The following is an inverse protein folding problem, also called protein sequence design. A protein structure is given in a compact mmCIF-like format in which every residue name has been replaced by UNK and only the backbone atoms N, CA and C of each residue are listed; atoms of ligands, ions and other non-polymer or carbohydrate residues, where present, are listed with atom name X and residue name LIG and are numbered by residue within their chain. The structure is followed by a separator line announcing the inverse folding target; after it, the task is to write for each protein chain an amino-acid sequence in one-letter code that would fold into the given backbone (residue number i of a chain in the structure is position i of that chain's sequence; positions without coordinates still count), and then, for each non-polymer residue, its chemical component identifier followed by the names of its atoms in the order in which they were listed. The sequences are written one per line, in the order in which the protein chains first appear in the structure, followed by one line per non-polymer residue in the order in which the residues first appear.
data_IF_415657671404
#
_entry.id   IF_415657671404
#
_cell.length_a   1.000
_cell.length_b   1.000
_cell.length_c   1.000
_cell.angle_alpha   90.00
_cell.angle_beta   90.00
_cell.angle_gamma   90.00
#
_symmetry.space_group_name_H-M   'P 1'
#
loop_
_entity.id
_entity.type
_entity.pdbx_description
1 polymer ?
#
# COMPACT_ATOMS: atom_id res chain seq x y z
N UNK A 1 9.10 19.85 4.06
CA UNK A 1 9.08 19.34 5.22
C UNK A 1 8.46 19.85 6.22
N UNK A 2 8.25 19.60 7.44
CA UNK A 2 7.72 20.57 8.49
C UNK A 2 8.69 21.53 8.78
N UNK A 3 9.44 21.06 8.71
CA UNK A 3 10.68 22.44 8.89
C UNK A 3 11.17 22.92 7.98
N UNK A 4 10.88 22.44 6.99
CA UNK A 4 10.79 23.89 5.73
C UNK A 4 9.63 24.76 5.75
N UNK A 5 8.57 24.57 5.75
CA UNK A 5 7.26 24.99 5.67
C UNK A 5 7.31 25.93 7.31
N UNK A 6 7.92 25.82 8.13
CA UNK A 6 8.02 26.49 9.15
C UNK A 6 9.06 27.76 9.28
N UNK A 7 10.11 27.28 8.29
CA UNK A 7 11.20 28.10 7.88
C UNK A 7 10.75 29.50 6.73
N UNK A 8 9.89 28.85 6.12
CA UNK A 8 9.00 29.89 4.98
C UNK A 8 8.48 30.47 5.56
N UNK A 9 7.72 30.18 6.62
CA UNK A 9 7.11 30.80 7.73
C UNK A 9 7.24 31.81 8.77
N UNK A 10 8.71 31.94 8.35
CA UNK A 10 9.79 32.84 9.54
C UNK A 10 9.87 32.63 11.41
N UNK A 11 8.87 31.10 11.68
CA UNK A 11 8.36 30.38 12.43
C UNK A 11 9.54 30.09 13.46
N UNK A 12 10.95 29.60 12.95
CA UNK A 12 11.89 29.01 13.37
C UNK A 12 13.31 30.14 13.07
N UNK A 13 14.22 30.48 13.97
CA UNK A 13 15.44 30.98 13.51
C UNK A 13 16.44 30.06 13.51
N UNK A 14 17.61 29.93 12.59
CA UNK A 14 18.41 28.80 12.61
C UNK A 14 18.75 27.84 11.32
N UNK A 15 17.64 28.03 10.55
CA UNK A 15 17.84 27.05 9.63
C UNK A 15 16.84 25.62 9.87
N UNK A 16 16.74 24.72 8.47
CA UNK A 16 15.92 23.62 8.80
C UNK A 16 17.00 22.75 9.68
N UNK A 17 16.76 21.76 10.81
CA UNK A 17 17.60 21.14 11.99
C UNK A 17 17.98 20.12 11.40
N UNK A 18 16.97 19.52 10.23
CA UNK A 18 17.24 18.13 9.49
C UNK A 18 17.75 18.18 7.88
N UNK A 19 18.08 19.38 7.94
CA UNK A 19 19.48 19.68 6.74
C UNK A 19 20.48 18.91 7.11
N UNK A 20 21.19 18.03 5.91
CA UNK A 20 22.15 17.40 6.42
C UNK A 20 22.36 16.05 6.95
N UNK A 21 21.56 15.78 7.92
CA UNK A 21 21.15 14.57 8.81
C UNK A 21 20.77 13.32 7.86
N UNK A 22 21.80 12.80 7.83
CA UNK A 22 21.78 11.22 6.95
C UNK A 22 20.60 10.84 7.74
N UNK A 23 19.67 9.89 6.95
CA UNK A 23 18.61 9.24 7.98
C UNK A 23 19.73 8.06 8.48
N UNK A 24 19.18 7.75 9.55
CA UNK A 24 19.43 6.67 10.35
C UNK A 24 19.56 5.14 9.38
N UNK A 25 20.26 4.47 9.37
CA UNK A 25 20.55 3.29 9.00
C UNK A 25 19.11 2.00 9.02
N UNK A 26 18.35 2.09 8.58
CA UNK A 26 17.19 1.01 8.69
C UNK A 26 17.54 -0.36 8.42
N UNK A 27 18.02 -1.25 9.60
CA UNK A 27 18.92 -2.33 9.75
C UNK A 27 18.30 -3.36 8.70
N UNK A 28 17.41 -3.09 8.18
CA UNK A 28 16.35 -3.85 7.31
C UNK A 28 15.50 -3.22 6.47
N UNK A 29 16.02 -3.24 4.80
CA UNK A 29 14.85 -3.30 3.92
C UNK A 29 13.94 -4.10 4.10
N UNK A 30 13.52 -5.42 5.06
CA UNK A 30 12.69 -5.74 4.33
C UNK A 30 11.64 -5.26 5.87
N UNK A 31 10.63 -5.51 5.38
CA UNK A 31 9.29 -5.08 6.59
C UNK A 31 9.44 -6.60 7.57
N UNK A 32 9.11 -5.90 8.86
CA UNK A 32 8.95 -7.13 9.90
C UNK A 32 7.71 -8.13 9.96
N UNK A 33 7.00 -7.80 8.74
CA UNK A 33 5.36 -8.44 9.05
C UNK A 33 6.03 -9.72 7.74
N UNK A 34 6.22 -11.19 8.09
CA UNK A 34 6.27 -12.60 7.29
C UNK A 34 5.11 -12.49 5.92
N UNK A 35 5.77 -12.39 5.02
CA UNK A 35 5.01 -12.78 3.61
C UNK A 35 4.28 -13.73 3.91
N UNK A 36 2.71 -13.80 3.02
CA UNK A 36 2.05 -14.80 2.84
C UNK A 36 2.97 -16.17 2.15
N UNK A 37 2.61 -17.40 2.96
CA UNK A 37 2.44 -18.57 2.06
C UNK A 37 1.64 -18.83 0.64
N UNK A 38 1.88 -19.76 -0.48
CA UNK A 38 0.67 -20.18 -1.40
C UNK A 38 -0.74 -20.46 -0.49
N UNK A 39 -0.25 -21.22 0.55
CA UNK A 39 -1.48 -22.31 0.97
C UNK A 39 -2.18 -21.17 2.10
N UNK A 40 -1.87 -20.00 2.51
CA UNK A 40 -2.42 -18.78 3.04
C UNK A 40 -3.03 -17.65 2.27
N UNK A 41 -2.26 -17.52 1.05
CA UNK A 41 -3.11 -16.89 -0.14
C UNK A 41 -4.34 -17.51 -0.49
N UNK A 42 -4.11 -18.84 -0.80
CA UNK A 42 -5.31 -19.98 -1.16
C UNK A 42 -6.30 -19.94 -0.01
N UNK A 43 -6.06 -19.91 1.07
CA UNK A 43 -6.86 -20.01 2.75
C UNK A 43 -7.66 -18.76 2.39
N UNK A 44 -7.30 -17.46 1.97
CA UNK A 44 -7.61 -16.14 1.94
C UNK A 44 -8.96 -15.91 0.97
N UNK A 45 -8.50 -16.43 -0.33
CA UNK A 45 -9.41 -16.49 -1.44
C UNK A 45 -10.84 -17.17 -1.30
N UNK A 46 -10.64 -17.65 -0.41
CA UNK A 46 -11.55 -19.45 -0.21
C UNK A 46 -12.45 -18.68 1.02
N UNK A 47 -12.22 -17.88 1.55
CA UNK A 47 -12.88 -17.42 2.96
C UNK A 47 -14.64 -16.84 3.07
N UNK A 48 -14.17 -15.98 1.59
CA UNK A 48 -15.60 -15.16 1.74
C UNK A 48 -16.86 -16.02 0.85
N UNK A 49 -18.01 -15.96 1.44
CA UNK A 49 -19.03 -16.26 0.82
C UNK A 49 -19.18 -16.39 -0.93
N UNK A 50 -19.02 -16.61 -1.59
CA UNK A 50 -19.58 -16.75 -3.50
C UNK A 50 -20.94 -16.66 -3.20
N UNK A 51 -21.63 -16.87 -2.65
CA UNK A 51 -22.97 -17.11 -2.71
C UNK A 51 -24.15 -15.51 -2.72
N UNK A 52 -23.02 -14.75 -1.95
CA UNK A 52 -23.29 -12.78 -1.33
C UNK A 52 -22.53 -12.56 -2.04
N UNK A 53 -23.46 -11.46 -2.54
CA UNK A 53 -22.56 -9.98 -3.67
C UNK A 53 -21.51 -9.67 -2.51
N UNK A 54 -21.61 -9.27 -1.13
CA UNK A 54 -20.46 -9.24 -1.02
C UNK A 54 -19.21 -9.98 -0.51
N UNK A 55 -19.57 -11.14 -0.66
CA UNK A 55 -18.40 -12.01 -0.71
C UNK A 55 -17.70 -11.95 -2.32
N UNK A 56 -18.72 -12.01 -3.49
CA UNK A 56 -17.65 -12.04 -4.44
C UNK A 56 -17.50 -11.11 -4.55
N UNK A 57 -17.70 -9.80 -3.77
CA UNK A 57 -17.03 -8.43 -3.48
C UNK A 57 -15.26 -8.71 -3.14
N UNK A 58 -15.09 -9.22 -1.96
CA UNK A 58 -14.58 -9.11 -0.74
C UNK A 58 -13.69 -10.25 -2.02
N UNK A 59 -13.87 -10.92 -2.51
CA UNK A 59 -13.02 -12.06 -2.98
C UNK A 59 -12.69 -11.59 -3.97
N UNK A 60 -12.85 -10.79 -4.69
CA UNK A 60 -12.58 -10.09 -6.03
C UNK A 60 -11.15 -9.11 -5.29
N UNK A 61 -11.41 -8.40 -4.20
CA UNK A 61 -10.55 -6.89 -3.71
C UNK A 61 -9.37 -8.26 -3.37
N UNK A 62 -9.64 -9.23 -2.36
CA UNK A 62 -8.27 -10.10 -2.27
C UNK A 62 -7.41 -10.44 -3.02
N UNK A 63 -8.45 -11.17 -4.39
CA UNK A 63 -7.30 -11.38 -5.93
C UNK A 63 -6.52 -10.24 -6.51
N UNK A 64 -7.39 -9.09 -6.52
CA UNK A 64 -6.77 -7.38 -6.92
C UNK A 64 -5.48 -7.66 -5.63
N UNK A 65 -5.38 -7.26 -5.08
CA UNK A 65 -4.28 -7.23 -3.72
C UNK A 65 -3.22 -8.26 -4.01
N UNK A 66 -3.61 -9.44 -3.47
CA UNK A 66 -2.88 -10.68 -4.18
C UNK A 66 -1.89 -10.49 -5.48
N UNK A 67 -2.82 -10.34 -6.67
CA UNK A 67 -1.78 -10.84 -8.10
C UNK A 67 -1.93 -9.46 -9.13
N UNK A 68 -2.11 -8.70 -8.29
CA UNK A 68 -1.63 -7.43 -8.90
C UNK A 68 -0.59 -6.38 -8.26
N UNK A 69 -0.40 -6.67 -7.00
CA UNK A 69 0.41 -6.10 -6.14
C UNK A 69 -0.24 -4.33 -5.63
N UNK A 70 -1.04 -3.85 -5.90
CA UNK A 70 -1.79 -2.60 -6.10
C UNK A 70 -1.14 -2.12 -4.48
N UNK A 71 -1.21 -0.94 -4.15
CA UNK A 71 -1.05 -0.51 -3.04
C UNK A 71 -2.63 -0.02 -2.47
N UNK A 72 -2.69 -0.18 -1.08
CA UNK A 72 -4.46 -0.39 -0.80
C UNK A 72 -4.96 1.16 -1.03
N UNK A 73 -4.53 1.94 -1.82
CA UNK A 73 -5.04 3.05 -2.11
C UNK A 73 -5.44 2.99 -3.51
N UNK A 74 -4.48 2.29 -4.19
CA UNK A 74 -4.57 2.43 -6.04
C UNK A 74 -5.79 1.38 -5.83
N UNK A 75 -6.02 0.22 -5.04
CA UNK A 75 -6.99 -0.78 -5.06
C UNK A 75 -8.18 0.01 -4.74
N UNK A 76 -8.02 0.80 -3.53
CA UNK A 76 -9.51 1.65 -3.53
C UNK A 76 -10.22 3.14 -4.21
N UNK A 77 -9.18 3.39 -5.02
CA UNK A 77 -9.43 3.90 -6.24
C UNK A 77 -9.64 3.54 -7.70
N UNK A 78 -9.50 2.44 -7.72
CA UNK A 78 -9.88 1.42 -9.06
C UNK A 78 -11.00 1.56 -9.94
N UNK A 79 -11.50 1.86 -10.82
CA UNK A 79 -13.06 2.14 -11.47
C UNK A 79 -12.74 0.79 -12.54
N UNK A 80 -14.00 0.62 -12.82
CA UNK A 80 -14.08 -0.65 -13.86
C UNK A 80 -13.49 0.29 -15.49
N UNK A 81 -13.04 1.03 -15.66
CA UNK A 81 -12.24 1.74 -17.00
C UNK A 81 -11.09 1.51 -16.51
N UNK A 82 -10.02 1.33 -15.62
CA UNK A 82 -9.18 1.11 -15.49
C UNK A 82 -8.86 -0.63 -15.90
N UNK A 83 -9.36 -1.29 -15.92
CA UNK A 83 -9.46 -2.25 -16.13
C UNK A 83 -9.57 -2.70 -17.64
N UNK A 84 -7.99 -3.05 -17.99
CA UNK A 84 -7.59 -3.86 -19.51
C UNK A 84 -7.59 -5.22 -19.34
N UNK A 85 -8.12 -5.39 -20.62
CA UNK A 85 -8.69 -6.86 -21.38
C UNK A 85 -6.94 -6.92 -22.33
N UNK A 86 -6.14 -7.68 -21.50
CA UNK A 86 -4.84 -8.06 -22.24
C UNK A 86 -4.88 -9.34 -23.11
N UNK A 87 -5.32 -9.18 -24.12
CA UNK A 87 -5.33 -10.43 -24.85
C UNK A 87 -4.02 -10.69 -25.41
N UNK A 88 -3.35 -12.03 -24.95
CA UNK A 88 -1.88 -12.36 -25.04
C UNK A 88 -1.56 -12.62 -26.54
#
# INVERSE_FOLDING_TARGET
SLFDHLLENNAIAGGNPVHGVKRPRIESNEGKTPALGDHQAKALLEAPDETTLKGQRDRALLAVLLYHGLRREEAALLQVSDIQERRG
#
